data_IF_489701103848
#
_entry.id   IF_489701103848
#
_cell.length_a   1.000
_cell.length_b   1.000
_cell.length_c   1.000
_cell.angle_alpha   90.00
_cell.angle_beta   90.00
_cell.angle_gamma   90.00
#
_symmetry.space_group_name_H-M   'P 1'
#
loop_
_entity.id
_entity.type
_entity.pdbx_description
1 polymer ?
#
# COMPACT_ATOMS: atom_id res chain seq x y z
N UNK A 1 -10.96 31.66 5.89
CA UNK A 1 -11.54 30.69 4.69
C UNK A 1 -10.35 29.61 5.37
N UNK A 2 -11.19 29.03 6.55
CA UNK A 2 -10.74 27.65 6.83
C UNK A 2 -10.96 26.33 6.25
N UNK A 3 -10.43 26.00 5.24
CA UNK A 3 -10.10 24.74 4.60
C UNK A 3 -10.06 23.46 5.40
N UNK A 4 -11.04 23.21 6.44
CA UNK A 4 -11.02 22.10 7.33
C UNK A 4 -10.47 20.64 6.73
N UNK A 5 -11.14 20.44 5.35
CA UNK A 5 -10.35 19.01 4.67
C UNK A 5 -8.89 19.55 3.96
N UNK A 6 -8.25 20.84 4.30
CA UNK A 6 -6.66 20.51 4.37
C UNK A 6 -6.23 20.41 5.84
N UNK A 7 -7.37 20.41 7.14
CA UNK A 7 -6.57 20.51 8.45
C UNK A 7 -6.73 18.92 8.93
N UNK A 8 -6.89 17.88 7.80
CA UNK A 8 -7.63 16.84 7.48
C UNK A 8 -6.01 15.69 7.29
N UNK A 9 -5.47 16.76 6.44
CA UNK A 9 -3.72 16.56 5.86
C UNK A 9 -2.96 16.13 7.04
N UNK A 10 -2.66 16.91 7.91
CA UNK A 10 -1.54 16.55 8.70
C UNK A 10 -2.23 15.09 9.84
N UNK A 11 -3.21 15.49 10.57
CA UNK A 11 -3.43 14.20 10.85
C UNK A 11 -3.42 12.84 10.62
N UNK A 12 -3.78 12.98 8.69
CA UNK A 12 -3.30 11.38 7.97
C UNK A 12 -2.06 11.57 8.13
N UNK A 13 -1.07 12.24 7.78
CA UNK A 13 0.23 12.40 8.04
C UNK A 13 0.99 11.34 9.16
N UNK A 14 -0.07 12.37 10.63
CA UNK A 14 0.01 11.73 11.57
C UNK A 14 -0.19 10.52 12.03
N UNK A 15 -1.28 10.23 12.01
CA UNK A 15 -2.02 8.38 11.89
C UNK A 15 -0.56 7.76 11.20
N UNK A 16 -0.12 8.44 9.52
CA UNK A 16 0.89 7.48 8.88
C UNK A 16 1.95 7.20 9.72
N UNK A 17 2.74 8.14 10.59
CA UNK A 17 3.78 7.67 10.94
C UNK A 17 3.76 7.23 12.32
N UNK A 18 2.66 7.50 12.97
CA UNK A 18 2.27 6.25 14.41
C UNK A 18 1.95 4.96 13.91
N UNK A 19 1.35 4.26 13.00
CA UNK A 19 1.45 2.89 12.84
C UNK A 19 2.57 2.71 11.91
N UNK A 20 3.36 3.40 11.53
CA UNK A 20 4.99 3.08 11.20
C UNK A 20 5.69 3.27 12.49
N UNK A 21 5.25 3.87 13.44
CA UNK A 21 6.34 3.71 14.52
C UNK A 21 5.98 2.74 15.55
N UNK A 22 4.73 2.27 15.15
CA UNK A 22 4.75 0.91 16.58
C UNK A 22 4.87 -0.04 15.60
N UNK A 23 5.30 -0.20 14.80
CA UNK A 23 5.81 -1.27 13.82
C UNK A 23 4.75 -2.94 13.09
N UNK A 24 3.76 -2.22 12.99
CA UNK A 24 2.53 -2.33 12.83
C UNK A 24 3.03 -3.39 11.10
N UNK A 25 3.21 -2.41 10.43
CA UNK A 25 3.68 -3.30 8.97
C UNK A 25 4.07 -4.50 8.97
N UNK A 26 5.61 -4.39 9.51
CA UNK A 26 6.50 -5.31 9.71
C UNK A 26 5.71 -6.51 10.45
N UNK A 27 5.07 -6.57 11.81
CA UNK A 27 4.25 -7.84 11.88
C UNK A 27 3.13 -8.23 11.02
N UNK A 28 2.31 -7.15 10.49
CA UNK A 28 1.43 -7.50 9.49
C UNK A 28 1.82 -8.57 7.97
N UNK A 29 3.11 -7.85 7.75
CA UNK A 29 3.84 -8.43 6.41
C UNK A 29 4.09 -10.24 7.04
N UNK A 30 4.54 -10.41 8.37
CA UNK A 30 4.99 -11.65 8.79
C UNK A 30 3.74 -12.50 8.94
N UNK A 31 3.01 -11.83 9.38
CA UNK A 31 1.28 -12.46 9.86
C UNK A 31 0.72 -12.83 8.57
N UNK A 32 0.81 -11.99 7.43
CA UNK A 32 0.34 -12.52 6.20
C UNK A 32 1.53 -13.58 5.85
N UNK A 33 2.05 -12.94 5.58
CA UNK A 33 2.94 -14.17 4.98
C UNK A 33 3.14 -15.45 5.58
N UNK A 34 2.64 -15.88 6.68
CA UNK A 34 2.52 -17.02 7.53
C UNK A 34 1.11 -17.22 6.80
N UNK A 35 0.01 -16.44 7.00
CA UNK A 35 -1.23 -17.26 6.38
C UNK A 35 -1.41 -17.48 4.88
N UNK A 36 -0.42 -16.76 4.52
CA UNK A 36 -0.01 -17.29 2.97
C UNK A 36 1.21 -17.88 2.53
N UNK A 37 1.17 -19.43 3.56
CA UNK A 37 2.62 -20.00 3.56
C UNK A 37 2.15 -21.00 2.40
N UNK A 38 0.82 -21.58 1.89
CA UNK A 38 0.29 -22.46 0.44
C UNK A 38 0.29 -21.94 -0.47
N UNK A 39 0.42 -20.13 -0.61
CA UNK A 39 0.84 -19.83 -1.94
C UNK A 39 1.72 -19.86 -2.53
N UNK A 40 2.00 -19.81 -3.99
CA UNK A 40 3.02 -19.74 -4.91
C UNK A 40 3.79 -18.32 -4.51
N UNK A 41 4.32 -18.08 -4.72
CA UNK A 41 5.27 -16.70 -4.41
C UNK A 41 4.33 -15.84 -3.11
N UNK A 42 4.45 -16.62 -1.90
CA UNK A 42 4.05 -16.17 -0.56
C UNK A 42 4.60 -14.70 -0.14
N UNK A 43 5.45 -14.44 -0.57
CA UNK A 43 6.36 -13.20 -0.20
C UNK A 43 5.93 -12.09 -1.15
N UNK A 44 5.84 -11.97 -1.98
CA UNK A 44 4.78 -11.08 -2.98
C UNK A 44 4.17 -10.74 -2.40
N UNK A 45 2.98 -11.85 -2.25
CA UNK A 45 1.63 -11.63 -2.02
C UNK A 45 1.15 -11.23 -0.72
N UNK A 46 2.13 -11.13 0.20
CA UNK A 46 2.05 -10.61 1.78
C UNK A 46 2.31 -9.29 1.42
N UNK A 47 3.62 -9.05 0.67
CA UNK A 47 4.11 -7.77 0.44
C UNK A 47 2.76 -6.85 -0.45
N UNK A 48 2.17 -7.36 -1.17
CA UNK A 48 0.79 -6.60 -1.68
C UNK A 48 -0.33 -6.61 -1.37
N UNK A 49 -0.64 -7.64 -0.25
CA UNK A 49 -1.73 -7.51 0.21
C UNK A 49 -1.38 -6.44 1.70
N UNK A 50 0.07 -6.50 1.95
CA UNK A 50 0.49 -5.68 3.36
C UNK A 50 0.50 -3.96 2.78
N UNK A 51 1.03 -3.66 1.36
CA UNK A 51 0.80 -2.08 0.76
C UNK A 51 -0.31 -2.10 0.84
N UNK A 52 -1.40 -2.95 0.43
CA UNK A 52 -3.08 -2.56 0.16
C UNK A 52 -3.86 -2.17 1.14
N UNK A 53 -3.33 -2.49 2.42
CA UNK A 53 -3.67 -2.49 4.26
C UNK A 53 -3.11 -1.17 4.24
N UNK A 54 -2.24 -1.29 4.27
CA UNK A 54 -0.78 0.05 4.74
C UNK A 54 -1.12 1.12 3.80
N UNK A 55 -1.58 1.14 3.02
CA UNK A 55 -2.15 2.27 1.67
C UNK A 55 -3.13 3.23 2.77
N UNK A 56 -4.58 2.35 3.15
CA UNK A 56 -5.47 2.81 3.53
C UNK A 56 -4.65 3.70 4.88
N UNK A 57 -3.95 3.59 5.71
CA UNK A 57 -3.55 4.72 7.13
C UNK A 57 -2.68 5.24 6.40
N UNK A 58 -1.54 5.57 5.31
CA UNK A 58 -0.60 6.52 5.28
C UNK A 58 -0.46 7.28 3.80
N UNK A 59 -1.70 6.61 2.65
CA UNK A 59 -1.79 7.80 1.55
C UNK A 59 -0.51 8.40 0.81
N UNK A 60 0.77 7.58 1.29
CA UNK A 60 1.86 8.64 0.66
C UNK A 60 2.72 7.08 -0.02
N UNK A 61 3.03 7.11 -1.14
CA UNK A 61 3.63 6.43 -1.82
C UNK A 61 5.15 6.28 -0.92
N UNK A 62 6.27 7.12 -1.30
CA UNK A 62 7.57 7.22 -0.61
C UNK A 62 7.50 6.47 0.90
N UNK A 63 6.81 6.74 1.88
CA UNK A 63 7.00 5.48 2.94
C UNK A 63 6.63 4.25 3.12
N UNK A 64 5.67 4.13 2.21
CA UNK A 64 5.29 2.70 1.91
C UNK A 64 6.05 1.95 1.30
N UNK A 65 6.76 2.70 0.07
CA UNK A 65 7.73 1.61 -0.95
C UNK A 65 9.17 1.58 -0.28
N UNK A 66 9.67 2.50 0.82
CA UNK A 66 10.65 3.17 1.57
C UNK A 66 10.24 1.46 2.57
N UNK A 67 9.73 1.47 3.48
CA UNK A 67 9.28 0.38 4.42
C UNK A 67 9.24 -0.84 3.60
N UNK A 68 8.72 -1.00 2.84
CA UNK A 68 9.11 -2.52 2.18
C UNK A 68 9.79 -3.01 1.33
N UNK A 69 10.82 -1.44 0.94
CA UNK A 69 12.41 -1.91 0.28
C UNK A 69 13.08 -2.05 1.67
N UNK A 70 12.73 -1.54 2.51
CA UNK A 70 13.93 -2.04 3.88
C UNK A 70 13.57 -3.51 4.48
N UNK A 71 12.16 -3.86 4.85
CA UNK A 71 11.54 -4.93 5.46
C UNK A 71 11.34 -6.45 4.63
N UNK A 72 10.63 -6.01 3.23
CA UNK A 72 10.04 -7.61 2.45
C UNK A 72 11.19 -7.19 1.42
N UNK A 73 11.66 -6.60 0.26
CA UNK A 73 12.73 -6.95 -0.61
C UNK A 73 14.05 -7.59 -0.11
N UNK A 74 15.02 -7.45 0.90
CA UNK A 74 15.68 -8.13 1.67
C UNK A 74 15.39 -9.73 1.51
N UNK A 75 14.24 -9.70 2.28
CA UNK A 75 13.62 -11.40 2.80
C UNK A 75 12.94 -11.62 1.27
N UNK A 76 12.71 -11.32 0.45
CA UNK A 76 12.64 -12.00 -1.39
C UNK A 76 13.66 -12.46 -1.71
N UNK A 77 14.78 -11.45 -2.16
CA UNK A 77 16.10 -11.57 -2.46
C UNK A 77 16.74 -12.72 -1.82
N UNK A 78 16.61 -13.39 -0.54
CA UNK A 78 17.09 -14.54 0.49
C UNK A 78 16.59 -15.44 -0.08
N UNK A 79 15.08 -15.21 -0.54
CA UNK A 79 14.01 -16.51 -0.61
C UNK A 79 14.50 -16.55 -2.07
N UNK A 80 15.12 -16.51 -3.03
CA UNK A 80 15.32 -16.57 -3.97
C UNK A 80 14.31 -15.93 -5.30
N UNK A 81 13.86 -15.08 -5.12
CA UNK A 81 13.47 -14.19 -5.70
C UNK A 81 13.98 -13.31 -6.74
N UNK A 82 13.75 -12.88 -7.86
CA UNK A 82 14.31 -12.59 -9.41
C UNK A 82 14.55 -10.76 -8.40
N UNK A 83 15.58 -10.19 -8.66
CA UNK A 83 15.67 -8.99 -8.13
C UNK A 83 14.71 -7.96 -8.92
N UNK A 84 14.57 -8.30 -10.50
CA UNK A 84 13.61 -7.29 -10.79
C UNK A 84 12.05 -7.60 -10.85
N UNK A 85 11.60 -8.84 -10.19
CA UNK A 85 10.62 -9.20 -9.90
C UNK A 85 9.98 -8.70 -8.50
N UNK A 86 11.08 -8.65 -7.54
CA UNK A 86 10.95 -8.25 -6.06
C UNK A 86 11.26 -6.82 -6.36
N UNK A 87 11.33 -5.61 -6.90
CA UNK A 87 11.15 -4.25 -7.29
C UNK A 87 10.09 -3.87 -7.71
N UNK A 88 9.78 -4.91 -8.88
CA UNK A 88 8.35 -4.49 -9.98
C UNK A 88 7.38 -4.56 -8.51
N UNK A 89 7.35 -5.74 -7.84
CA UNK A 89 6.38 -5.72 -6.70
C UNK A 89 6.15 -4.80 -5.45
N UNK A 90 7.26 -4.13 -5.06
CA UNK A 90 7.57 -3.23 -3.59
C UNK A 90 7.04 -2.36 -4.64
N UNK A 91 7.40 -1.78 -6.24
CA UNK A 91 7.31 -0.45 -6.49
C UNK A 91 5.84 -0.57 -6.63
N UNK A 92 5.17 -1.01 -7.39
CA UNK A 92 3.68 -1.31 -7.69
C UNK A 92 3.20 -1.24 -6.48
N UNK A 93 3.26 -2.15 -5.77
CA UNK A 93 2.58 -2.46 -4.12
C UNK A 93 2.92 -0.88 -3.31
N UNK A 94 3.70 -0.07 -3.40
CA UNK A 94 3.81 1.21 -2.83
C UNK A 94 2.92 2.40 -3.49
N UNK A 95 2.66 2.22 -4.90
CA UNK A 95 1.93 3.13 -5.73
C UNK A 95 0.26 3.19 -5.35
N UNK A 96 -0.06 1.77 -4.91
CA UNK A 96 -1.74 1.83 -4.19
C UNK A 96 -1.87 2.46 -3.08
N UNK A 97 -0.49 2.94 -2.49
CA UNK A 97 -0.68 4.03 -1.13
C UNK A 97 -1.73 5.61 -1.46
N UNK A 98 -1.59 5.83 -3.12
CA UNK A 98 -2.18 6.89 -3.61
C UNK A 98 -3.72 6.64 -3.63
N UNK A 99 -4.26 5.38 -4.17
CA UNK A 99 -5.39 4.92 -4.58
C UNK A 99 -6.26 4.48 -3.53
N UNK A 100 -5.98 3.85 -2.59
CA UNK A 100 -6.76 3.30 -1.97
C UNK A 100 -6.89 4.40 -0.51
N UNK A 101 -8.32 4.87 -0.31
CA UNK A 101 -8.14 5.74 0.74
C UNK A 101 -8.16 5.39 1.75
N UNK A 102 -8.47 6.46 2.98
CA UNK A 102 -8.08 7.58 2.46
C UNK A 102 -6.61 7.88 2.43
N UNK A 103 -6.34 8.92 1.04
CA UNK A 103 -5.16 9.31 0.40
C UNK A 103 -5.25 10.96 0.65
N UNK A 104 -4.15 11.04 0.74
CA UNK A 104 -4.04 12.68 0.92
C UNK A 104 -3.68 13.12 -0.55
N UNK A 105 -3.88 12.78 -1.93
CA UNK A 105 -3.45 12.52 -2.74
C UNK A 105 -5.30 12.94 -3.61
N UNK A 106 -5.64 11.98 -3.10
CA UNK A 106 -7.46 12.43 -3.41
C UNK A 106 -7.89 13.16 -2.65
N UNK A 107 -7.40 13.72 -1.35
CA UNK A 107 -8.24 15.01 -0.34
C UNK A 107 -7.63 16.31 -1.39
N UNK A 108 -5.93 16.40 -1.75
CA UNK A 108 -5.67 17.68 -2.07
C UNK A 108 -6.20 17.68 -3.81
N UNK A 109 -6.42 16.40 -4.07
CA UNK A 109 -7.41 16.52 -5.65
C UNK A 109 -9.09 16.78 -5.52
N UNK A 110 -9.54 16.83 -4.18
CA UNK A 110 -10.73 17.40 -4.32
C UNK A 110 -11.06 18.63 -3.95
N UNK A 111 -9.95 19.15 -3.23
CA UNK A 111 -9.91 20.33 -2.91
C UNK A 111 -9.78 21.24 -4.68
N UNK A 112 -9.16 20.53 -5.84
CA UNK A 112 -8.96 21.39 -6.94
C UNK A 112 -9.73 21.39 -7.63
N UNK A 113 -10.77 20.19 -7.88
CA UNK A 113 -11.36 19.63 -8.69
C UNK A 113 -12.92 20.00 -7.95
N UNK A 114 -13.00 20.44 -6.75
CA UNK A 114 -14.07 21.24 -6.34
C UNK A 114 -15.15 20.16 -6.14
N UNK A 115 -14.58 18.88 -5.50
CA UNK A 115 -15.31 17.85 -5.72
C UNK A 115 -15.47 17.18 -3.83
N UNK A 116 -16.32 16.46 -3.45
CA UNK A 116 -16.54 16.15 -2.31
C UNK A 116 -15.14 15.07 -1.91
N UNK A 117 -14.47 14.98 -0.83
CA UNK A 117 -13.47 13.86 -0.71
C UNK A 117 -14.07 12.55 -0.35
N UNK A 118 -15.23 13.05 0.24
CA UNK A 118 -15.62 11.04 0.71
C UNK A 118 -16.30 10.80 -0.91
N UNK A 119 -17.05 11.56 -1.78
CA UNK A 119 -17.35 10.54 -3.36
C UNK A 119 -15.91 10.35 -3.97
N UNK A 120 -14.68 11.16 -4.03
CA UNK A 120 -13.70 10.65 -4.46
C UNK A 120 -12.83 9.46 -3.80
N UNK A 121 -13.22 9.39 -2.75
CA UNK A 121 -12.70 8.25 -1.97
C UNK A 121 -13.77 6.58 -2.31
N UNK A 122 -14.95 6.90 -2.34
CA UNK A 122 -16.20 5.93 -2.61
C UNK A 122 -15.61 5.41 -3.80
N UNK A 123 -15.24 6.02 -5.27
CA UNK A 123 -15.08 6.08 -6.31
C UNK A 123 -13.86 5.59 -6.50
N UNK A 124 -12.69 5.71 -5.33
CA UNK A 124 -11.20 5.15 -5.93
C UNK A 124 -11.44 3.57 -5.14
N UNK A 125 -12.39 3.15 -4.43
CA UNK A 125 -12.35 1.46 -3.49
C UNK A 125 -12.24 0.69 -4.79
N UNK A 126 -12.85 0.56 -6.05
CA UNK A 126 -13.10 -0.43 -6.76
C UNK A 126 -11.66 -0.36 -7.97
N UNK A 127 -11.63 0.79 -8.57
CA UNK A 127 -9.81 0.55 -9.22
C UNK A 127 -8.97 0.34 -8.17
N UNK A 128 -8.88 0.78 -6.70
CA UNK A 128 -7.48 0.45 -5.75
C UNK A 128 -7.79 -1.23 -5.75
N UNK A 129 -8.89 -1.84 -5.68
CA UNK A 129 -9.09 -3.20 -5.24
C UNK A 129 -8.82 -4.03 -5.87
N UNK A 130 -9.29 -3.41 -7.48
CA UNK A 130 -8.93 -4.29 -8.64
C UNK A 130 -7.41 -4.48 -9.06
N UNK A 131 -7.31 -3.32 -8.99
CA UNK A 131 -5.41 -3.36 -8.93
C UNK A 131 -4.59 -3.83 -8.54
N UNK A 132 -5.13 -4.00 -6.75
CA UNK A 132 -4.41 -4.89 -6.15
C UNK A 132 -4.90 -6.31 -6.57
N UNK A 133 -5.95 -6.65 -6.84
CA UNK A 133 -6.53 -8.19 -6.89
C UNK A 133 -5.38 -8.52 -8.18
N UNK A 134 -5.28 -7.81 -9.60
CA UNK A 134 -4.55 -7.72 -10.70
C UNK A 134 -3.13 -7.77 -10.24
N UNK A 135 -2.07 -7.24 -9.50
CA UNK A 135 -0.98 -7.42 -8.95
C UNK A 135 -0.69 -8.49 -8.44
N UNK A 136 -1.82 -8.84 -7.33
CA UNK A 136 -1.70 -10.40 -6.67
C UNK A 136 -2.15 -11.65 -7.47
N UNK A 137 -2.75 -11.49 -8.43
CA UNK A 137 -2.87 -12.63 -9.77
C UNK A 137 -1.97 -12.64 -10.56
N UNK A 138 -0.96 -11.83 -11.05
CA UNK A 138 0.00 -11.19 -12.06
C UNK A 138 1.07 -12.22 -10.64
N UNK A 139 1.67 -12.39 -9.64
CA UNK A 139 3.06 -12.53 -8.78
C UNK A 139 2.08 -14.02 -8.44
N UNK A 140 0.99 -14.60 -8.37
CA UNK A 140 0.76 -16.11 -8.18
C UNK A 140 1.01 -16.70 -9.47
N UNK A 141 0.50 -16.31 -10.47
CA UNK A 141 0.59 -16.84 -12.05
C UNK A 141 2.24 -16.59 -12.59
N UNK A 142 2.47 -16.05 -12.35
CA UNK A 142 4.16 -15.86 -12.55
C UNK A 142 5.12 -17.11 -11.66
N UNK A 143 4.56 -17.36 -10.88
CA UNK A 143 5.37 -18.05 -9.71
C UNK A 143 4.66 -19.38 -9.97
N UNK A 144 4.15 -19.47 -10.16
CA UNK A 144 3.38 -21.17 -11.08
C UNK A 144 4.79 -21.40 -12.73
#
# INVERSE_FOLDING_TARGET
MDNNVLTAVPLFLFMGYLVERAGIVAKLFFAIRLAAHRLPASMAVAALITCTLFSTATGIIGAVVTLMGLLAWPAMVKAGYDKKFASGIICSGGCLGILIPPSIMLIVYSVIAQLSPLRLFAAAIFPGLLLAGLYIGYAVIRAW
#
